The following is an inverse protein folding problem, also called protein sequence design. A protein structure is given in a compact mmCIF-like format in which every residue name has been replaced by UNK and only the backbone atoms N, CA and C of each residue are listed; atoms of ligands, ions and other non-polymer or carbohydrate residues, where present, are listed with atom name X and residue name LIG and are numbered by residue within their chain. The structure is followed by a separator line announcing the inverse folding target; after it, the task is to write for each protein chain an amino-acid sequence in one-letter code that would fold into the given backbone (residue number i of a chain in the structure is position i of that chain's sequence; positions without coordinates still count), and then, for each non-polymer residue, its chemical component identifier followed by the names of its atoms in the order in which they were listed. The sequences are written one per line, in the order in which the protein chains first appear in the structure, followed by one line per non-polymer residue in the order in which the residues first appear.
data_IF_235511331258
#
_entry.id   IF_235511331258
#
_cell.length_a   1.000
_cell.length_b   1.000
_cell.length_c   1.000
_cell.angle_alpha   90.00
_cell.angle_beta   90.00
_cell.angle_gamma   90.00
#
_symmetry.space_group_name_H-M   'P 1'
#
loop_
_entity.id
_entity.type
_entity.pdbx_description
1 polymer ?
#
# COMPACT_ATOMS: atom_id res chain seq x y z
N UNK A 1 -73.68 -6.23 -60.30
CA UNK A 1 -73.18 -7.22 -59.51
C UNK A 1 -71.68 -7.91 -59.25
N UNK A 2 -71.18 -7.01 -58.54
CA UNK A 2 -69.98 -6.71 -58.07
C UNK A 2 -69.58 -7.11 -56.88
N UNK A 3 -69.24 -8.56 -56.67
CA UNK A 3 -68.67 -9.16 -55.06
C UNK A 3 -67.26 -8.54 -54.87
N UNK A 4 -67.36 -7.89 -53.61
CA UNK A 4 -66.64 -7.92 -52.50
C UNK A 4 -66.03 -9.11 -52.05
N UNK A 5 -64.51 -8.90 -51.92
CA UNK A 5 -63.50 -9.74 -51.16
C UNK A 5 -62.93 -9.07 -50.63
N UNK A 6 -63.52 -9.78 -48.53
CA UNK A 6 -62.02 -9.12 -48.06
C UNK A 6 -61.12 -9.89 -47.13
N UNK A 7 -60.39 -9.27 -47.12
CA UNK A 7 -58.82 -9.95 -47.06
C UNK A 7 -59.18 -9.56 -45.09
N UNK A 8 -59.05 -11.14 -44.80
CA UNK A 8 -58.29 -10.66 -43.41
C UNK A 8 -56.65 -10.41 -43.63
N UNK A 9 -56.15 -9.77 -42.46
CA UNK A 9 -54.42 -9.41 -42.28
C UNK A 9 -54.89 -10.17 -40.83
N UNK A 10 -53.84 -11.03 -40.26
CA UNK A 10 -53.74 -11.84 -39.34
C UNK A 10 -52.44 -11.03 -38.80
N UNK A 11 -52.61 -10.38 -37.91
CA UNK A 11 -51.51 -9.37 -36.81
C UNK A 11 -51.10 -10.39 -35.88
N UNK A 12 -49.28 -10.38 -36.57
CA UNK A 12 -48.74 -11.05 -35.52
C UNK A 12 -47.43 -10.44 -34.52
N UNK A 13 -48.89 -10.30 -33.24
CA UNK A 13 -48.14 -9.52 -32.09
C UNK A 13 -46.23 -10.25 -31.65
N UNK A 14 -45.17 -9.54 -31.93
CA UNK A 14 -43.93 -10.05 -31.01
C UNK A 14 -44.05 -9.09 -30.12
N UNK A 15 -43.97 -10.07 -29.28
CA UNK A 15 -43.75 -9.82 -27.89
C UNK A 15 -42.02 -9.35 -27.95
N UNK A 16 -41.80 -8.49 -27.48
CA UNK A 16 -40.46 -7.60 -27.20
C UNK A 16 -40.24 -8.48 -26.16
N UNK A 17 -39.40 -9.23 -25.37
CA UNK A 17 -39.32 -9.67 -23.71
C UNK A 17 -37.83 -8.95 -23.33
N UNK A 18 -38.14 -7.48 -23.04
CA UNK A 18 -37.03 -6.94 -22.13
C UNK A 18 -36.46 -7.14 -21.16
N UNK A 19 -34.74 -8.27 -21.14
CA UNK A 19 -34.18 -9.11 -20.39
C UNK A 19 -33.57 -8.18 -19.63
N UNK A 20 -34.48 -7.22 -18.44
CA UNK A 20 -33.29 -6.39 -17.23
C UNK A 20 -32.43 -7.50 -16.82
N UNK A 21 -31.07 -6.91 -17.39
CA UNK A 21 -30.11 -7.14 -16.58
C UNK A 21 -29.72 -6.76 -15.70
N UNK A 22 -29.96 -7.40 -14.46
CA UNK A 22 -29.49 -6.66 -12.55
C UNK A 22 -28.45 -7.06 -12.48
N UNK A 23 -27.60 -5.42 -13.22
CA UNK A 23 -26.22 -5.71 -13.02
C UNK A 23 -25.95 -5.80 -11.87
N UNK A 24 -25.50 -6.67 -10.53
CA UNK A 24 -24.90 -6.73 -9.26
C UNK A 24 -23.89 -5.56 -9.08
N UNK A 25 -23.51 -4.72 -8.81
CA UNK A 25 -22.76 -3.65 -8.54
C UNK A 25 -21.51 -4.36 -7.93
N UNK A 26 -20.48 -5.13 -8.40
CA UNK A 26 -19.81 -5.45 -7.91
C UNK A 26 -18.54 -4.35 -7.01
N UNK A 27 -18.83 -4.38 -5.73
CA UNK A 27 -17.93 -3.25 -4.65
C UNK A 27 -16.64 -3.60 -5.09
N UNK A 28 -16.00 -3.05 -5.98
CA UNK A 28 -14.56 -2.90 -5.95
C UNK A 28 -14.17 -1.89 -4.93
N UNK A 29 -13.61 -3.08 -4.18
CA UNK A 29 -12.81 -2.66 -2.79
C UNK A 29 -11.86 -1.54 -3.72
N UNK A 30 -12.07 -0.21 -3.25
CA UNK A 30 -11.09 0.24 -3.84
C UNK A 30 -9.97 0.22 -3.18
N UNK A 31 -8.73 -0.14 -3.70
CA UNK A 31 -7.18 -0.35 -3.07
C UNK A 31 -7.12 1.22 -3.05
N UNK A 32 -6.80 2.13 -1.88
CA UNK A 32 -6.51 3.11 -1.52
C UNK A 32 -6.16 3.80 -2.56
N UNK A 33 -6.43 4.97 -3.35
CA UNK A 33 -6.00 5.19 -4.38
C UNK A 33 -4.84 6.25 -4.66
N UNK A 34 -3.83 5.52 -5.24
CA UNK A 34 -2.61 6.05 -4.98
C UNK A 34 -2.63 7.43 -5.57
N UNK A 35 -1.80 8.60 -5.04
CA UNK A 35 -2.02 9.98 -5.15
C UNK A 35 -0.71 10.53 -5.60
N UNK A 36 -0.39 11.61 -6.30
CA UNK A 36 0.77 12.20 -6.70
C UNK A 36 1.19 13.02 -5.84
N UNK A 37 1.91 13.02 -5.32
CA UNK A 37 2.44 14.33 -4.24
C UNK A 37 4.12 14.84 -4.78
N UNK A 38 4.22 16.16 -4.37
CA UNK A 38 5.11 17.19 -4.59
C UNK A 38 6.14 15.76 -3.58
N UNK A 39 7.61 16.31 -4.43
CA UNK A 39 8.84 15.34 -3.57
C UNK A 39 9.29 16.22 -2.09
N UNK A 40 10.14 15.87 -0.89
CA UNK A 40 10.00 16.58 -0.30
C UNK A 40 11.02 17.68 -0.47
N UNK A 41 10.82 18.93 -0.03
CA UNK A 41 12.05 20.05 0.05
C UNK A 41 13.23 19.99 0.89
N UNK A 42 13.15 19.14 2.04
CA UNK A 42 14.38 18.86 2.27
C UNK A 42 14.68 16.79 2.85
N UNK A 43 15.77 16.46 2.50
CA UNK A 43 16.03 15.18 2.31
C UNK A 43 17.11 15.09 3.31
N UNK A 44 17.94 13.79 3.65
CA UNK A 44 18.82 13.14 4.03
C UNK A 44 20.14 12.93 3.23
N UNK A 45 21.19 13.74 3.31
CA UNK A 45 22.39 13.63 2.81
C UNK A 45 22.63 12.04 2.41
N UNK A 46 22.96 11.78 1.02
CA UNK A 46 23.20 10.54 0.67
C UNK A 46 25.10 10.27 1.36
N UNK A 47 24.86 9.20 1.88
CA UNK A 47 26.32 8.80 2.49
C UNK A 47 26.75 7.72 1.94
N UNK A 48 27.87 7.32 1.52
CA UNK A 48 28.79 5.96 1.28
C UNK A 48 28.08 4.74 1.37
N UNK A 49 27.61 4.55 2.31
CA UNK A 49 27.14 3.52 3.12
C UNK A 49 25.23 3.07 3.03
N UNK A 50 25.24 1.44 3.02
CA UNK A 50 23.88 1.14 3.30
C UNK A 50 23.14 2.11 4.20
N UNK A 51 21.84 2.33 4.11
CA UNK A 51 20.95 3.38 5.42
C UNK A 51 19.75 2.07 5.21
N UNK A 52 19.03 2.32 6.63
CA UNK A 52 17.96 1.61 7.05
C UNK A 52 16.99 2.68 7.50
N UNK A 53 15.82 2.18 6.68
CA UNK A 53 14.38 2.82 7.01
C UNK A 53 13.30 1.89 7.47
N UNK A 54 12.24 2.40 8.28
CA UNK A 54 11.08 0.97 8.63
C UNK A 54 10.00 2.05 8.25
N UNK A 55 8.55 1.60 7.71
CA UNK A 55 7.60 2.19 7.41
C UNK A 55 6.31 1.11 8.44
N UNK A 56 5.56 1.31 8.29
CA UNK A 56 3.99 0.99 8.97
C UNK A 56 3.26 1.72 7.98
N UNK A 57 2.22 0.84 7.23
CA UNK A 57 1.31 1.40 5.81
C UNK A 57 0.26 -0.01 5.75
N UNK A 58 -0.50 -0.34 6.78
CA UNK A 58 -1.47 -1.53 6.37
C UNK A 58 -0.81 -3.07 6.50
N UNK A 59 -1.03 -4.24 6.09
CA UNK A 59 -0.81 -5.27 5.94
C UNK A 59 0.84 -5.11 5.22
N UNK A 60 2.17 -5.48 5.77
CA UNK A 60 3.33 -5.40 5.73
C UNK A 60 3.51 -6.25 4.39
N UNK A 61 2.41 -7.21 3.85
CA UNK A 61 2.93 -8.22 2.24
C UNK A 61 2.87 -7.18 1.39
N UNK A 62 1.81 -6.21 1.34
CA UNK A 62 1.91 -4.96 0.25
C UNK A 62 2.60 -3.99 0.77
N UNK A 63 3.27 -3.60 1.66
CA UNK A 63 4.58 -2.62 2.19
C UNK A 63 5.60 -3.29 1.73
N UNK A 64 6.08 -4.43 1.66
CA UNK A 64 6.93 -5.32 1.42
C UNK A 64 7.22 -5.41 -0.35
N UNK A 65 6.18 -5.42 -0.67
CA UNK A 65 5.97 -5.91 -2.52
C UNK A 65 6.25 -4.26 -2.80
N UNK A 66 5.65 -3.31 -2.51
CA UNK A 66 6.08 -1.93 -2.90
C UNK A 66 7.32 -2.12 -3.09
N UNK A 67 7.93 -2.11 -1.86
CA UNK A 67 9.86 -1.55 -1.21
C UNK A 67 10.71 -2.72 -2.14
N UNK A 68 10.32 -4.29 -2.34
CA UNK A 68 10.84 -5.03 -2.75
C UNK A 68 11.57 -4.60 -4.45
N UNK A 69 10.32 -3.57 -5.06
CA UNK A 69 10.07 -3.36 -6.40
C UNK A 69 10.55 -1.85 -6.87
N UNK A 70 11.53 -1.33 -5.78
CA UNK A 70 12.32 -0.21 -5.64
C UNK A 70 13.71 -0.22 -6.25
N UNK A 71 14.01 0.57 -6.95
CA UNK A 71 15.58 0.89 -7.18
C UNK A 71 16.06 1.39 -6.43
N UNK A 72 17.31 0.72 -6.19
CA UNK A 72 18.11 0.96 -4.86
C UNK A 72 18.02 0.57 -3.41
N UNK A 73 16.69 -0.31 -3.48
CA UNK A 73 16.88 -1.49 -2.18
C UNK A 73 17.09 -2.66 -2.33
N UNK A 74 18.03 -2.37 -1.31
CA UNK A 74 18.38 -4.09 -1.26
C UNK A 74 18.07 -5.12 -0.26
N UNK A 75 16.95 -4.49 0.88
CA UNK A 75 16.41 -5.54 0.95
C UNK A 75 15.33 -4.96 2.00
N UNK A 76 14.44 -5.63 1.76
CA UNK A 76 12.92 -5.31 2.37
C UNK A 76 12.07 -6.35 3.13
N UNK A 77 11.90 -6.63 4.26
CA UNK A 77 12.00 -7.02 5.17
C UNK A 77 10.58 -7.27 5.99
N UNK A 78 9.45 -7.85 6.41
CA UNK A 78 8.30 -7.60 7.01
C UNK A 78 8.73 -8.02 8.72
N UNK A 79 7.95 -7.27 9.40
CA UNK A 79 7.99 -7.65 10.45
C UNK A 79 7.24 -6.80 11.47
N UNK A 80 7.37 -6.17 12.98
CA UNK A 80 7.05 -5.76 13.74
C UNK A 80 7.70 -4.97 14.51
N UNK A 81 7.20 -3.31 14.61
CA UNK A 81 7.83 -2.29 15.63
C UNK A 81 6.69 -1.85 16.03
N UNK A 82 7.10 -1.17 17.35
CA UNK A 82 6.44 -0.48 18.61
C UNK A 82 6.24 -1.20 19.92
N UNK A 83 5.63 -2.72 19.96
CA UNK A 83 6.06 -3.26 21.03
C UNK A 83 6.86 -3.96 21.51
N UNK A 84 6.76 -4.93 22.43
CA UNK A 84 7.95 -5.53 23.18
C UNK A 84 8.19 -7.06 22.45
N UNK A 85 9.06 -7.56 23.01
CA UNK A 85 10.08 -8.92 22.21
C UNK A 85 8.94 -9.82 22.60
N UNK A 86 7.88 -10.01 23.87
CA UNK A 86 7.34 -11.05 24.35
C UNK A 86 5.95 -11.01 23.16
N UNK A 87 5.40 -10.26 22.80
CA UNK A 87 4.43 -10.22 22.15
C UNK A 87 4.88 -10.25 20.39
N UNK A 88 5.94 -10.19 20.21
CA UNK A 88 6.53 -10.01 18.68
C UNK A 88 6.42 -11.11 17.90
N UNK A 89 5.12 -11.58 17.32
CA UNK A 89 4.40 -12.89 16.54
C UNK A 89 2.90 -12.82 16.25
N UNK A 90 2.78 -13.15 14.71
CA UNK A 90 1.75 -12.49 14.29
C UNK A 90 0.51 -13.27 15.22
N UNK A 91 0.15 -14.45 15.96
CA UNK A 91 -0.74 -14.79 16.54
C UNK A 91 -1.26 -13.33 17.68
N UNK A 92 -0.24 -12.72 18.34
CA UNK A 92 -0.39 -11.58 19.19
C UNK A 92 -1.02 -10.53 18.52
N UNK A 93 0.07 -10.19 17.89
CA UNK A 93 -0.09 -8.59 17.03
C UNK A 93 -1.35 -8.67 15.94
N UNK A 94 -1.92 -9.74 15.74
CA UNK A 94 -3.40 -9.67 15.29
C UNK A 94 -4.13 -9.21 15.77
N UNK A 95 -4.10 -9.23 17.43
CA UNK A 95 -5.87 -9.13 18.10
C UNK A 95 -5.25 -7.20 18.45
N UNK A 96 -4.44 -6.71 17.75
CA UNK A 96 -4.28 -5.26 17.89
C UNK A 96 -3.72 -4.29 18.98
N UNK A 97 -3.82 -5.02 20.23
CA UNK A 97 -3.22 -4.58 22.01
C UNK A 97 -2.10 -4.95 22.11
N UNK A 98 -0.84 -5.30 21.32
CA UNK A 98 0.69 -5.77 21.66
C UNK A 98 1.34 -4.18 21.18
N UNK A 99 0.53 -3.19 20.75
CA UNK A 99 1.34 -2.21 21.00
C UNK A 99 2.14 -1.77 19.13
N UNK A 100 2.39 -3.47 18.74
CA UNK A 100 3.19 -3.47 17.26
C UNK A 100 2.32 -2.99 16.28
N UNK A 101 3.13 -2.22 15.16
CA UNK A 101 2.43 -2.13 13.92
C UNK A 101 2.95 -3.33 12.88
N UNK A 102 2.14 -3.60 11.85
CA UNK A 102 3.05 -4.31 10.96
C UNK A 102 4.00 -3.45 10.38
N UNK A 103 5.09 -3.74 10.13
CA UNK A 103 6.52 -2.65 9.82
C UNK A 103 7.11 -3.86 9.00
N UNK A 104 7.54 -2.70 7.90
CA UNK A 104 8.63 -3.12 6.69
C UNK A 104 9.91 -2.29 6.98
N UNK A 105 11.27 -3.14 7.25
CA UNK A 105 12.23 -2.85 7.50
C UNK A 105 13.35 -2.55 5.88
N UNK A 106 13.88 -1.57 5.64
CA UNK A 106 14.02 -1.62 3.79
C UNK A 106 15.87 -0.89 4.51
N UNK A 107 16.61 -1.59 3.88
CA UNK A 107 17.65 -1.74 3.67
C UNK A 107 18.17 -0.97 2.11
N UNK A 108 18.21 0.25 1.85
CA UNK A 108 18.58 0.75 0.61
C UNK A 108 19.93 1.76 0.60
N UNK A 109 20.66 2.00 -0.67
CA UNK A 109 21.73 2.79 -1.04
C UNK A 109 21.31 4.20 -1.11
N UNK A 110 21.80 5.13 -0.40
CA UNK A 110 21.06 6.67 -0.52
C UNK A 110 22.06 6.80 -1.37
N UNK A 111 22.73 6.59 -2.34
CA UNK A 111 23.34 6.84 -3.77
C UNK A 111 22.52 6.72 -5.03
N UNK A 112 21.35 5.83 -4.91
CA UNK A 112 20.79 5.24 -6.16
C UNK A 112 18.90 6.18 -5.73
N UNK A 113 18.61 5.67 -4.76
CA UNK A 113 17.43 6.26 -3.77
C UNK A 113 17.40 7.33 -2.20
N UNK A 114 17.12 8.46 -2.63
CA UNK A 114 17.43 9.14 -1.04
C UNK A 114 15.99 8.52 0.16
N UNK A 115 16.18 9.29 1.33
CA UNK A 115 15.28 8.76 2.34
C UNK A 115 13.66 9.45 2.04
N UNK A 116 13.52 10.62 1.62
CA UNK A 116 12.80 11.54 0.94
C UNK A 116 12.25 10.92 -0.19
N UNK A 117 12.80 10.45 -1.20
CA UNK A 117 11.88 9.68 -2.06
C UNK A 117 11.41 8.23 -1.42
N UNK A 118 11.82 7.59 -1.10
CA UNK A 118 11.15 6.58 0.07
C UNK A 118 9.80 6.99 0.78
N UNK A 119 10.08 8.04 1.38
CA UNK A 119 8.89 8.57 2.02
C UNK A 119 7.94 9.40 1.27
N UNK A 120 8.32 9.71 -0.38
CA UNK A 120 7.07 10.10 -1.29
C UNK A 120 6.37 8.74 -1.60
N UNK A 121 7.10 7.44 -2.13
CA UNK A 121 6.79 6.35 -2.18
C UNK A 121 5.60 5.92 -1.16
N UNK A 122 6.15 5.91 0.10
CA UNK A 122 5.30 5.90 1.47
C UNK A 122 3.88 6.57 1.22
N UNK A 123 3.66 7.73 1.38
CA UNK A 123 2.84 8.62 0.88
C UNK A 123 1.69 8.70 -0.59
N UNK A 124 2.53 8.14 -1.11
CA UNK A 124 1.52 8.05 -2.58
C UNK A 124 1.35 6.81 -3.16
N UNK A 125 2.02 6.06 -2.45
CA UNK A 125 1.56 4.48 -2.99
C UNK A 125 1.50 3.39 -2.11
N UNK A 126 2.15 3.71 -0.77
CA UNK A 126 2.26 2.13 0.28
C UNK A 126 0.90 2.85 1.19
N UNK A 127 0.68 3.99 1.49
CA UNK A 127 -0.33 3.70 2.63
C UNK A 127 -1.38 5.27 2.51
N UNK A 128 -2.59 4.95 2.80
CA UNK A 128 -3.27 6.65 2.91
C UNK A 128 -2.77 7.26 4.25
N UNK A 129 -2.80 8.43 4.80
CA UNK A 129 -2.03 8.55 5.67
C UNK A 129 -2.94 9.50 6.46
N UNK A 130 -4.27 9.61 6.30
CA UNK A 130 -5.31 10.26 6.94
C UNK A 130 -6.33 8.82 7.02
N UNK A 131 -6.00 7.62 7.21
CA UNK A 131 -6.87 6.63 7.70
C UNK A 131 -6.04 6.11 9.40
N UNK A 132 -7.07 6.46 10.55
CA UNK A 132 -6.68 5.89 12.11
C UNK A 132 -6.63 4.95 12.03
N UNK A 133 -5.56 3.80 12.26
CA UNK A 133 -5.78 2.52 12.71
C UNK A 133 -6.44 2.00 11.93
N UNK A 134 -6.61 1.71 10.68
CA UNK A 134 -6.58 0.94 9.87
C UNK A 134 -6.13 1.42 8.42
N UNK A 135 -5.98 0.82 7.02
CA UNK A 135 -5.41 0.67 5.77
C UNK A 135 -6.56 -0.33 5.04
N UNK A 136 -6.82 0.27 3.57
CA UNK A 136 -7.73 -0.49 3.05
C UNK A 136 -9.32 -1.65 4.02
N UNK A 137 -9.11 -2.77 3.80
CA UNK A 137 -10.02 -3.51 4.54
C UNK A 137 -9.72 -4.27 6.04
N UNK A 138 -8.30 -3.72 6.28
CA UNK A 138 -7.63 -4.09 7.47
C UNK A 138 -7.73 -2.93 8.92
N UNK A 139 -7.90 -3.52 9.64
CA UNK A 139 -8.81 -2.22 10.76
C UNK A 139 -7.69 -3.47 12.15
N UNK A 140 -7.60 -1.88 12.82
CA UNK A 140 -6.67 -2.30 14.20
C UNK A 140 -5.54 -1.61 14.48
N UNK A 141 -5.09 -1.28 15.36
CA UNK A 141 -3.72 -0.88 15.84
C UNK A 141 -2.84 -0.75 15.44
N UNK A 142 -2.58 -2.60 14.83
CA UNK A 142 -1.26 -2.82 14.18
C UNK A 142 -0.98 -2.28 12.31
N UNK A 143 -2.27 -2.38 11.96
CA UNK A 143 -2.52 -1.34 10.62
C UNK A 143 -2.21 -0.15 10.74
N UNK A 144 -1.82 0.63 11.63
CA UNK A 144 -1.78 2.17 11.60
C UNK A 144 -0.51 2.39 10.81
N UNK A 145 -0.76 3.55 10.18
CA UNK A 145 0.19 4.32 9.64
C UNK A 145 1.25 5.17 10.53
N UNK A 146 2.51 4.73 10.15
CA UNK A 146 3.92 4.82 11.21
C UNK A 146 5.43 4.92 10.55
N UNK A 147 5.74 5.88 10.55
CA UNK A 147 7.27 6.38 10.60
C UNK A 147 8.05 5.83 11.40
N UNK A 148 9.21 4.98 11.81
CA UNK A 148 10.20 4.86 12.87
C UNK A 148 11.61 5.12 12.36
N UNK A 149 11.94 6.41 12.68
CA UNK A 149 13.09 7.01 12.41
C UNK A 149 14.52 5.94 12.88
N UNK A 150 15.41 5.97 12.05
CA UNK A 150 16.67 5.24 12.92
C UNK A 150 17.51 6.21 13.20
N UNK A 151 17.39 7.43 13.24
CA UNK A 151 18.06 8.81 13.61
C UNK A 151 17.73 10.17 13.51
N UNK A 152 18.19 10.56 14.01
CA UNK A 152 17.78 11.98 14.03
C UNK A 152 17.31 13.37 12.93
N UNK A 153 18.27 13.19 11.83
CA UNK A 153 17.75 13.77 10.40
C UNK A 153 16.72 12.75 9.56
N UNK A 154 16.56 11.88 9.55
CA UNK A 154 14.94 11.11 9.16
C UNK A 154 13.99 11.56 9.97
N UNK A 155 14.39 11.55 11.40
CA UNK A 155 13.04 12.28 12.14
C UNK A 155 12.58 13.95 11.62
N UNK A 156 13.49 14.55 11.16
CA UNK A 156 13.63 15.62 10.92
C UNK A 156 12.81 15.86 9.44
N UNK A 157 13.53 15.07 8.33
CA UNK A 157 13.00 14.95 7.17
C UNK A 157 11.13 14.69 7.09
N UNK A 158 11.14 13.86 8.15
CA UNK A 158 10.06 12.58 8.03
C UNK A 158 8.64 13.81 8.87
N UNK A 159 9.36 14.56 9.48
CA UNK A 159 8.36 16.21 9.85
C UNK A 159 7.79 17.19 8.95
N UNK A 160 9.06 17.39 8.50
CA UNK A 160 9.42 18.71 7.21
C UNK A 160 8.29 17.37 6.15
N UNK A 161 8.46 17.23 6.23
CA UNK A 161 7.35 16.42 4.66
C UNK A 161 6.01 16.09 5.53
N UNK A 162 5.91 15.57 6.28
CA UNK A 162 4.44 15.71 6.67
C UNK A 162 3.61 16.97 7.07
N UNK A 163 4.70 18.02 7.31
CA UNK A 163 3.88 19.31 7.44
C UNK A 163 4.16 20.02 6.08
N UNK A 164 5.14 19.57 4.68
CA UNK A 164 4.48 20.24 3.75
C UNK A 164 3.59 19.59 3.18
N UNK A 165 3.33 18.13 3.31
CA UNK A 165 1.56 17.83 2.52
C UNK A 165 1.04 18.36 3.47
N UNK A 166 0.82 18.64 4.20
CA UNK A 166 -0.38 18.98 5.50
C UNK A 166 -0.24 20.47 4.56
N UNK A 167 0.31 21.60 4.48
CA UNK A 167 0.13 22.84 3.66
C UNK A 167 -0.07 23.00 2.46
N UNK A 168 0.76 21.97 1.40
CA UNK A 168 -0.18 21.41 0.08
C UNK A 168 -1.49 20.79 -0.12
N UNK A 169 -2.11 20.70 1.40
CA UNK A 169 -3.30 19.74 1.62
C UNK A 169 -3.50 18.93 0.20
N UNK A 170 -2.40 18.01 0.25
CA UNK A 170 -2.58 16.79 -0.68
C UNK A 170 -3.52 15.84 -0.70
N UNK A 171 -4.39 15.37 0.39
CA UNK A 171 -5.58 14.87 1.24
C UNK A 171 -6.65 16.15 1.97
N UNK A 172 -8.12 15.39 1.56
CA UNK A 172 -8.89 16.51 2.24
C UNK A 172 -9.18 16.08 3.75
N UNK A 173 -8.13 15.22 3.92
CA UNK A 173 -8.39 14.60 5.49
C UNK A 173 -6.75 15.11 6.29
N UNK A 174 -6.91 15.13 7.74
CA UNK A 174 -5.60 15.69 8.36
C UNK A 174 -5.19 14.10 7.79
N UNK A 175 -3.42 14.67 8.06
CA UNK A 175 -2.51 13.53 7.74
C UNK A 175 -2.70 13.26 9.56
N UNK A 176 -2.99 11.74 9.70
CA UNK A 176 -2.37 11.16 10.77
C UNK A 176 -1.53 10.24 11.12
N UNK A 177 -0.83 9.88 10.53
CA UNK A 177 0.52 9.35 10.12
C UNK A 177 1.43 9.74 11.28
N UNK A 178 1.78 8.49 12.00
CA UNK A 178 3.07 8.90 13.40
C UNK A 178 4.33 8.70 12.92
N UNK A 179 5.33 9.64 14.00
CA UNK A 179 6.57 9.43 13.89
C UNK A 179 7.13 8.66 15.34
N UNK A 180 7.63 7.71 15.36
CA UNK A 180 7.31 6.50 16.63
C UNK A 180 8.83 6.63 16.91
N UNK A 181 9.27 6.47 18.03
CA UNK A 181 10.43 5.56 18.49
C UNK A 181 10.35 4.26 17.76
N UNK A 182 11.82 3.53 18.13
CA UNK A 182 12.06 2.47 17.54
C UNK A 182 12.64 1.62 18.76
N UNK A 183 12.31 1.27 19.67
CA UNK A 183 13.48 0.42 20.78
C UNK A 183 13.66 -0.75 20.20
N UNK A 184 12.96 -1.46 19.09
CA UNK A 184 13.25 -2.41 18.33
C UNK A 184 12.83 -2.54 16.96
N UNK A 185 12.82 -3.40 16.51
CA UNK A 185 12.49 -4.31 15.28
C UNK A 185 12.74 -5.29 15.25
N UNK A 186 11.29 -6.15 14.99
CA UNK A 186 11.36 -8.23 15.27
C UNK A 186 11.12 -8.61 13.58
N UNK A 187 11.65 -9.01 13.30
CA UNK A 187 11.54 -9.88 12.21
C UNK A 187 10.14 -11.17 11.98
N UNK A 188 9.23 -10.85 11.02
CA UNK A 188 8.12 -11.48 11.14
C UNK A 188 8.41 -12.79 10.35
N UNK A 189 7.49 -14.43 10.97
CA UNK A 189 7.36 -15.49 10.50
C UNK A 189 7.81 -15.38 9.10
N UNK A 190 8.51 -17.07 8.98
CA UNK A 190 9.48 -16.80 7.40
C UNK A 190 8.22 -17.05 6.45
N UNK A 191 6.88 -17.41 6.61
CA UNK A 191 5.83 -17.71 5.70
C UNK A 191 5.21 -16.07 5.19
N UNK A 192 5.43 -15.22 6.09
CA UNK A 192 5.41 -13.84 5.81
C UNK A 192 6.31 -13.24 4.53
N UNK A 193 7.07 -13.59 4.64
CA UNK A 193 8.55 -12.68 3.51
C UNK A 193 8.38 -13.04 2.34
N UNK A 194 8.52 -12.38 1.48
CA UNK A 194 8.07 -12.23 0.06
C UNK A 194 6.64 -12.73 -0.28
N UNK A 195 5.69 -12.76 0.19
CA UNK A 195 4.34 -13.06 0.32
C UNK A 195 3.75 -12.68 -0.97
N UNK A 196 3.99 -11.22 -0.95
CA UNK A 196 2.97 -11.23 -2.46
C UNK A 196 3.52 -11.56 -3.91
N UNK A 197 4.51 -11.53 -3.81
CA UNK A 197 5.70 -12.22 -4.87
C UNK A 197 5.62 -14.58 -4.86
N UNK A 198 5.40 -14.88 -4.07
CA UNK A 198 5.39 -15.94 -3.85
C UNK A 198 3.74 -16.59 -4.07
N UNK A 199 2.95 -15.66 -3.71
CA UNK A 199 1.63 -15.82 -3.71
C UNK A 199 0.74 -14.86 -4.48
N UNK A 200 0.90 -14.48 -5.74
CA UNK A 200 0.18 -13.59 -6.63
C UNK A 200 -0.68 -13.72 -6.85
N UNK A 201 -1.73 -14.68 -6.84
CA UNK A 201 -2.78 -15.33 -7.10
C UNK A 201 -3.83 -15.36 -5.66
N UNK A 202 -3.07 -14.72 -4.48
CA UNK A 202 -3.68 -14.91 -3.40
C UNK A 202 -4.98 -13.95 -3.28
N UNK A 203 -6.16 -14.38 -3.08
CA UNK A 203 -7.64 -13.40 -3.64
C UNK A 203 -6.69 -11.69 -2.79
N UNK A 204 -6.42 -12.14 -1.60
CA UNK A 204 -6.27 -10.52 -1.10
C UNK A 204 -4.92 -9.68 -1.43
N UNK A 205 -3.95 -10.41 -2.13
CA UNK A 205 -2.85 -9.65 -2.83
C UNK A 205 -3.29 -9.27 -3.98
N UNK A 206 -4.22 -9.93 -4.94
CA UNK A 206 -5.01 -9.57 -6.02
C UNK A 206 -5.78 -8.11 -5.90
N UNK A 207 -6.40 -8.27 -4.91
CA UNK A 207 -7.59 -7.23 -4.34
C UNK A 207 -6.84 -5.90 -4.02
N UNK A 208 -5.72 -6.14 -3.17
CA UNK A 208 -5.09 -4.96 -1.94
C UNK A 208 -4.05 -4.43 -2.13
N UNK A 209 -3.01 -5.67 -2.54
CA UNK A 209 -1.57 -5.37 -2.44
C UNK A 209 -0.94 -4.76 -4.03
N UNK A 210 -0.86 -6.12 -4.79
CA UNK A 210 -1.23 -5.78 -6.79
C UNK A 210 -1.34 -5.00 -7.33
N UNK A 211 -2.26 -3.79 -6.80
CA UNK A 211 -2.63 -2.36 -7.27
C UNK A 211 -1.42 -1.25 -6.91
N UNK A 212 -0.74 -1.60 -5.77
CA UNK A 212 -0.07 -0.75 -4.89
C UNK A 212 1.38 -0.90 -5.85
N UNK A 213 1.32 -1.72 -6.02
CA UNK A 213 3.18 -2.31 -7.37
C UNK A 213 2.52 -1.70 -8.46
N UNK A 214 1.25 -1.84 -8.98
CA UNK A 214 1.38 -1.34 -10.37
C UNK A 214 1.13 0.27 -10.02
N UNK A 215 0.51 0.94 -8.80
CA UNK A 215 0.90 2.56 -8.67
C UNK A 215 1.71 2.50 -8.94
N UNK A 216 3.29 1.88 -8.06
CA UNK A 216 4.60 2.47 -8.02
C UNK A 216 4.83 2.58 -9.73
N UNK A 217 5.00 1.69 -10.00
CA UNK A 217 5.20 1.54 -11.84
C UNK A 217 4.48 2.53 -12.80
N UNK A 218 3.00 2.85 -11.95
CA UNK A 218 2.78 4.34 -13.22
C UNK A 218 3.56 5.54 -12.57
N UNK A 219 3.12 5.88 -11.38
CA UNK A 219 3.81 6.97 -10.86
C UNK A 219 5.44 7.12 -10.48
N UNK A 220 6.31 6.28 -10.58
CA UNK A 220 7.82 6.88 -10.54
C UNK A 220 7.97 5.16 -11.23
N UNK A 221 7.83 5.62 -12.46
CA UNK A 221 8.80 4.14 -13.40
C UNK A 221 10.44 4.67 -13.52
N UNK A 222 10.84 5.91 -13.21
CA UNK A 222 12.25 5.98 -13.24
C UNK A 222 12.72 5.12 -11.44
N UNK A 223 12.18 4.55 -10.52
CA UNK A 223 12.31 4.22 -9.23
C UNK A 223 11.66 2.77 -9.60
N UNK A 224 11.17 2.17 -10.39
CA UNK A 224 10.75 0.92 -10.14
C UNK A 224 11.37 -0.46 -10.87
N UNK A 225 11.35 -1.23 -10.11
CA UNK A 225 12.40 -2.28 -11.15
C UNK A 225 11.12 -3.50 -11.38
N UNK A 226 10.89 -4.69 -12.56
CA UNK A 226 10.36 -5.27 -12.21
C UNK A 226 11.02 -6.13 -11.82
N UNK A 227 12.11 -6.63 -11.52
CA UNK A 227 12.53 -7.80 -10.61
C UNK A 227 12.85 -7.49 -9.03
N UNK A 228 11.58 -8.01 -8.39
CA UNK A 228 11.74 -7.22 -6.84
C UNK A 228 13.32 -7.94 -6.17
N UNK A 229 13.54 -7.45 -4.94
CA UNK A 229 14.68 -7.86 -3.79
C UNK A 229 13.94 -8.97 -2.97
N UNK A 230 14.13 -9.79 -3.11
CA UNK A 230 13.63 -11.04 -1.95
C UNK A 230 14.64 -11.46 -0.89
N UNK A 231 13.73 -11.41 0.55
CA UNK A 231 14.26 -12.09 1.58
C UNK A 231 15.08 -13.44 1.14
N UNK A 232 16.18 -13.63 0.59
CA UNK A 232 16.79 -14.79 0.96
C UNK A 232 16.53 -16.22 1.66
N UNK A 233 15.67 -17.01 1.49
CA UNK A 233 15.58 -18.40 2.33
C UNK A 233 17.04 -18.24 2.62
N UNK A 234 17.44 -18.52 3.86
CA UNK A 234 18.46 -18.94 4.89
C UNK A 234 18.24 -20.60 5.08
#
# INVERSE_FOLDING_TARGET
MTKVRTILMAGATMLLATGLATQVPTAAFAADAAVRIPAPIVDVPATPKLETAIFAGGCFWGVQGVYAHVKGVKSAVSGYAGGSRQTARYELVGGGDTGHAEAVKVVYDPRVISYGKLLQIFFSVVADPTTLNYQGPDHGSQYRSAIFPMNPQQRAVAASYIAQLGKARAWNRPIVTRIEPLPAFYVAEGYHQDFLTLKPDNPYIVANDLPKVEALKALFPAQYSPKPVLVGRG
#
